data_IF_629051098573
#
_entry.id   IF_629051098573
#
_cell.length_a   1.000
_cell.length_b   1.000
_cell.length_c   1.000
_cell.angle_alpha   90.00
_cell.angle_beta   90.00
_cell.angle_gamma   90.00
#
_symmetry.space_group_name_H-M   'P 1'
#
loop_
_entity.id
_entity.type
_entity.pdbx_description
1 polymer ?
#
# COMPACT_ATOMS: atom_id res chain seq x y z
N UNK A 1 17.72 2.74 -4.53
CA UNK A 1 18.33 1.47 -5.06
C UNK A 1 17.36 0.54 -6.09
N UNK A 2 18.00 0.73 -7.44
CA UNK A 2 17.31 -0.20 -8.50
C UNK A 2 17.24 -0.86 -7.90
N UNK A 3 16.10 -1.75 -8.43
CA UNK A 3 15.68 -3.26 -7.94
C UNK A 3 16.57 -4.24 -8.98
N UNK A 4 17.81 -5.12 -8.39
CA UNK A 4 18.51 -6.01 -9.20
C UNK A 4 16.92 -6.69 -10.05
N UNK A 5 18.24 -7.29 -10.96
CA UNK A 5 17.52 -7.75 -12.23
C UNK A 5 16.77 -8.82 -12.08
N UNK A 6 15.15 -8.65 -12.04
CA UNK A 6 14.00 -9.81 -11.72
C UNK A 6 13.28 -9.66 -10.87
N UNK A 7 13.18 -8.43 -9.90
CA UNK A 7 12.31 -8.07 -8.73
C UNK A 7 11.12 -7.25 -9.57
N UNK A 8 9.93 -7.82 -9.41
CA UNK A 8 8.83 -7.06 -9.52
C UNK A 8 8.43 -5.49 -8.77
N UNK A 9 8.21 -4.34 -9.74
CA UNK A 9 8.25 -3.32 -9.05
C UNK A 9 6.88 -3.30 -8.14
N UNK A 10 6.74 -2.76 -6.85
CA UNK A 10 5.33 -2.57 -6.24
C UNK A 10 4.59 -1.55 -6.77
N UNK A 11 4.81 -1.04 -7.62
CA UNK A 11 4.12 -0.15 -8.63
C UNK A 11 3.45 -0.26 -10.10
N UNK A 12 4.04 -1.43 -10.51
CA UNK A 12 3.49 -1.89 -11.49
C UNK A 12 2.49 -3.33 -11.42
N UNK A 13 2.61 -4.17 -10.78
CA UNK A 13 1.40 -4.91 -9.97
C UNK A 13 -0.25 -4.28 -10.12
N UNK A 14 -0.64 -5.76 -10.99
CA UNK A 14 -2.14 -5.46 -10.51
C UNK A 14 -3.25 -6.18 -9.75
N UNK A 15 -3.48 -5.34 -9.31
CA UNK A 15 -3.88 -6.03 -7.73
C UNK A 15 -5.64 -6.82 -7.43
N UNK A 16 -5.44 -8.16 -6.77
CA UNK A 16 -6.73 -8.23 -5.62
C UNK A 16 -6.90 -7.82 -4.98
N UNK A 17 -7.53 -6.83 -3.85
CA UNK A 17 -7.43 -6.58 -2.62
C UNK A 17 -8.46 -7.21 -1.62
N UNK A 18 -7.72 -7.60 -0.30
CA UNK A 18 -8.19 -8.47 0.44
C UNK A 18 -8.87 -7.16 1.41
N UNK A 19 -10.58 -7.25 1.32
CA UNK A 19 -11.26 -6.28 2.32
C UNK A 19 -12.44 -6.95 2.88
N UNK A 20 -12.70 -7.99 2.82
CA UNK A 20 -13.29 -9.29 4.01
C UNK A 20 -14.08 -8.39 4.90
N UNK A 21 -15.69 -8.49 4.98
CA UNK A 21 -15.98 -7.96 6.38
C UNK A 21 -15.98 -6.61 6.31
N UNK A 22 -14.88 -5.79 6.01
CA UNK A 22 -14.66 -4.68 6.31
C UNK A 22 -14.52 -3.33 4.92
N UNK A 23 -14.64 -3.90 3.90
CA UNK A 23 -14.79 -2.88 2.88
C UNK A 23 -15.59 -1.69 3.06
N UNK A 24 -15.37 -0.57 2.89
CA UNK A 24 -15.90 0.87 3.01
C UNK A 24 -14.81 2.08 3.09
N UNK A 25 -15.28 3.59 3.01
CA UNK A 25 -14.50 4.30 2.75
C UNK A 25 -13.71 4.40 4.06
N UNK A 26 -14.15 4.41 5.54
CA UNK A 26 -13.93 4.65 6.60
C UNK A 26 -12.83 3.67 7.20
N UNK A 27 -13.51 2.08 7.16
CA UNK A 27 -13.12 0.83 7.57
C UNK A 27 -12.21 0.28 6.78
N UNK A 28 -12.54 0.98 5.59
CA UNK A 28 -10.85 -0.12 4.91
C UNK A 28 -10.02 1.05 3.74
N UNK A 29 -9.45 1.98 4.62
CA UNK A 29 -8.58 3.21 4.17
C UNK A 29 -7.52 2.47 2.93
N UNK A 30 -6.49 1.76 2.97
CA UNK A 30 -5.94 1.09 2.34
C UNK A 30 -6.53 0.71 0.96
N UNK A 31 -7.56 -0.43 1.01
CA UNK A 31 -8.30 -0.18 0.20
C UNK A 31 -9.23 0.64 -0.79
N UNK A 32 -9.52 1.39 -0.11
CA UNK A 32 -10.26 2.43 -0.60
C UNK A 32 -9.10 3.47 -1.52
N UNK A 33 -8.10 3.71 -0.47
CA UNK A 33 -7.07 4.79 -1.43
C UNK A 33 -6.53 4.28 -2.73
N UNK A 34 -6.29 2.73 -2.61
CA UNK A 34 -6.06 2.40 -3.96
C UNK A 34 -6.50 1.86 -4.66
N UNK A 35 -8.29 1.95 -4.67
CA UNK A 35 -9.34 2.38 -5.35
C UNK A 35 -9.39 3.74 -6.10
N UNK A 36 -9.50 4.89 -5.23
CA UNK A 36 -9.33 6.02 -5.48
C UNK A 36 -8.02 6.62 -6.47
N UNK A 37 -7.20 5.97 -6.03
CA UNK A 37 -5.37 6.78 -7.02
C UNK A 37 -4.93 6.08 -7.79
N UNK A 38 -5.31 4.59 -7.96
CA UNK A 38 -4.79 3.91 -9.23
C UNK A 38 -5.68 2.76 -9.13
N UNK A 39 -7.37 2.89 -9.43
CA UNK A 39 -8.11 2.47 -9.98
C UNK A 39 -7.25 1.35 -11.02
N UNK A 40 -6.71 1.50 -12.31
CA UNK A 40 -6.42 0.81 -13.39
C UNK A 40 -5.43 -0.57 -12.39
N UNK A 41 -4.71 -0.37 -11.61
CA UNK A 41 -4.19 -1.97 -10.80
C UNK A 41 -5.33 -2.71 -10.23
N UNK A 42 -6.28 -1.88 -9.96
CA UNK A 42 -6.99 -3.01 -9.06
C UNK A 42 -8.29 -4.37 -9.67
N UNK A 43 -7.69 -5.30 -10.08
CA UNK A 43 -8.42 -6.54 -10.71
C UNK A 43 -9.80 -6.30 -10.47
N UNK A 44 -9.80 -7.01 -8.80
CA UNK A 44 -10.94 -7.05 -8.17
C UNK A 44 -11.21 -6.82 -6.63
N UNK A 45 -12.09 -6.33 -5.87
CA UNK A 45 -12.23 -6.48 -4.43
C UNK A 45 -12.52 -7.48 -3.74
N UNK A 46 -12.05 -8.15 -2.85
CA UNK A 46 -12.71 -9.08 -1.99
C UNK A 46 -13.70 -9.21 -0.64
N UNK A 47 -14.95 -9.44 -1.01
CA UNK A 47 -15.79 -8.61 0.37
C UNK A 47 -17.08 -9.86 -0.01
N UNK A 48 -17.42 -10.18 0.68
CA UNK A 48 -18.59 -11.30 0.64
C UNK A 48 -19.89 -10.70 0.75
N UNK A 49 -19.70 -9.65 1.36
CA UNK A 49 -20.97 -8.74 1.62
C UNK A 49 -21.26 -8.08 0.59
N UNK A 50 -20.61 -7.51 -0.72
CA UNK A 50 -21.25 -6.84 -1.57
C UNK A 50 -20.79 -7.48 -2.71
N UNK A 51 -20.66 -8.44 -3.01
CA UNK A 51 -20.35 -9.66 -4.04
C UNK A 51 -21.36 -9.72 -4.91
N UNK A 52 -21.08 -9.73 -6.55
CA UNK A 52 -21.42 -9.35 -7.77
C UNK A 52 -22.50 -7.73 -8.00
N UNK A 53 -21.37 -6.80 -7.09
CA UNK A 53 -21.97 -4.94 -7.53
C UNK A 53 -20.51 -4.96 -7.36
N UNK A 54 -20.15 -3.74 -8.13
CA UNK A 54 -19.56 -2.68 -8.59
C UNK A 54 -17.99 -2.17 -7.15
N UNK A 55 -17.90 -1.60 -7.44
CA UNK A 55 -16.98 -0.64 -6.64
C UNK A 55 -17.67 0.75 -6.61
N UNK A 56 -17.72 1.12 -7.95
CA UNK A 56 -18.23 2.07 -8.12
C UNK A 56 -19.90 2.27 -7.56
N UNK A 57 -20.41 1.30 -7.37
CA UNK A 57 -21.98 1.62 -6.48
C UNK A 57 -21.89 1.44 -5.34
N UNK A 58 -20.48 0.52 -4.72
CA UNK A 58 -20.80 0.37 -2.87
C UNK A 58 -19.91 1.28 -2.60
N UNK A 59 -18.92 2.39 -3.10
CA UNK A 59 -18.53 3.75 -2.59
C UNK A 59 -18.70 5.04 -3.50
N UNK A 60 -19.27 5.06 -4.96
CA UNK A 60 -19.68 5.90 -5.09
C UNK A 60 -18.05 6.51 -5.76
N UNK A 61 -17.22 5.38 -6.19
CA UNK A 61 -16.36 5.78 -7.19
C UNK A 61 -15.11 4.77 -7.34
N UNK A 62 -14.48 4.45 -8.06
CA UNK A 62 -13.56 2.93 -8.43
C UNK A 62 -14.47 2.35 -9.82
N UNK A 63 -15.81 2.77 -10.38
CA UNK A 63 -16.39 2.40 -11.53
C UNK A 63 -16.54 1.16 -11.73
N UNK A 64 -16.13 0.74 -12.76
CA UNK A 64 -16.90 -1.40 -12.78
C UNK A 64 -16.03 -1.77 -12.35
N UNK A 65 -15.02 -2.04 -11.01
CA UNK A 65 -14.07 -2.38 -10.18
C UNK A 65 -15.33 -3.61 -9.85
N UNK A 66 -15.12 -4.75 -10.00
CA UNK A 66 -15.90 -6.39 -9.45
C UNK A 66 -15.93 -6.53 -8.06
N UNK A 67 -16.26 -6.72 -6.94
CA UNK A 67 -16.61 -7.44 -5.77
C UNK A 67 -16.92 -8.85 -5.72
N UNK A 68 -16.05 -9.30 -5.44
CA UNK A 68 -16.21 -10.60 -5.46
C UNK A 68 -15.85 -11.17 -4.06
N UNK A 69 -16.66 -12.80 -3.96
CA UNK A 69 -16.99 -12.85 -2.35
C UNK A 69 -15.98 -14.05 -2.03
N UNK A 70 -14.94 -14.67 -2.62
CA UNK A 70 -13.29 -15.43 -2.82
C UNK A 70 -12.36 -14.88 -3.47
N UNK A 71 -11.50 -15.37 -2.65
CA UNK A 71 -9.85 -15.40 -3.35
C UNK A 71 -10.11 -16.03 -4.92
N UNK A 72 -10.99 -17.39 -4.72
CA UNK A 72 -10.81 -18.06 -5.87
C UNK A 72 -11.38 -17.19 -6.82
N UNK A 73 -12.42 -16.36 -7.15
CA UNK A 73 -13.23 -15.75 -7.81
C UNK A 73 -12.44 -14.48 -8.12
N UNK A 74 -11.51 -13.64 -7.28
CA UNK A 74 -10.73 -12.67 -7.63
C UNK A 74 -9.37 -13.70 -8.34
N UNK A 75 -8.71 -14.68 -8.26
CA UNK A 75 -7.60 -14.98 -9.13
C UNK A 75 -7.96 -15.73 -10.36
N UNK A 76 -9.54 -16.06 -10.85
CA UNK A 76 -10.05 -15.88 -11.86
C UNK A 76 -10.60 -14.80 -12.85
N UNK A 77 -10.75 -13.66 -12.06
CA UNK A 77 -11.01 -12.00 -12.82
C UNK A 77 -9.98 -12.12 -13.62
N UNK A 78 -10.42 -11.29 -15.08
CA UNK A 78 -9.81 -10.82 -15.82
C UNK A 78 -9.60 -9.28 -15.64
N UNK A 79 -8.33 -8.85 -15.78
CA UNK A 79 -7.33 -9.49 -16.15
C UNK A 79 -6.93 -10.17 -15.08
N UNK A 80 -6.29 -11.38 -14.85
CA UNK A 80 -5.52 -11.74 -13.65
C UNK A 80 -4.94 -10.93 -12.77
N UNK A 81 -5.23 -11.44 -11.55
CA UNK A 81 -4.67 -10.49 -10.74
C UNK A 81 -2.44 -10.96 -10.54
N UNK A 82 -1.85 -10.05 -10.14
CA UNK A 82 -0.27 -10.57 -10.00
C UNK A 82 0.08 -10.36 -8.57
N UNK A 83 -0.68 -9.44 -7.72
CA UNK A 83 -0.50 -9.27 -6.11
C UNK A 83 -1.85 -9.45 -5.79
N UNK A 84 -1.86 -9.47 -4.60
CA UNK A 84 -2.79 -9.73 -3.35
C UNK A 84 -2.45 -8.63 -2.72
N UNK A 85 -3.34 -7.56 -2.25
CA UNK A 85 -3.38 -6.43 -0.88
C UNK A 85 -3.94 -6.74 -0.40
N UNK A 86 -3.65 -6.47 1.34
CA UNK A 86 -4.06 -6.66 2.43
C UNK A 86 -4.78 -5.31 2.94
N UNK A 87 -6.33 -5.20 2.48
CA UNK A 87 -6.57 -3.72 2.18
C UNK A 87 -7.61 -3.51 3.55
N UNK A 88 -7.45 -4.21 4.16
CA UNK A 88 -8.04 -3.85 5.57
C UNK A 88 -6.87 -4.66 7.06
N UNK A 89 -7.49 -3.66 8.18
CA UNK A 89 -6.53 -4.40 8.97
C UNK A 89 -7.22 -4.98 10.18
N UNK A 90 -6.54 -5.85 10.83
CA UNK A 90 -7.14 -6.83 11.60
C UNK A 90 -7.80 -5.89 13.44
N UNK A 91 -8.46 -6.03 13.97
CA UNK A 91 -8.85 -5.92 15.08
C UNK A 91 -7.69 -6.27 16.11
N UNK A 92 -6.97 -5.75 17.08
CA UNK A 92 -6.28 -6.33 18.00
C UNK A 92 -4.83 -6.97 17.29
N UNK A 93 -4.55 -6.36 16.36
CA UNK A 93 -2.98 -7.12 15.98
C UNK A 93 -2.57 -8.54 15.89
N UNK A 94 -3.86 -9.12 15.77
CA UNK A 94 -3.23 -10.44 14.90
C UNK A 94 -3.59 -10.78 13.76
N UNK A 95 -3.10 -11.29 13.10
CA UNK A 95 -3.74 -11.85 11.86
C UNK A 95 -4.47 -13.02 12.06
N UNK A 96 -5.75 -12.76 11.43
CA UNK A 96 -6.82 -13.84 11.71
C UNK A 96 -6.64 -15.42 10.67
N UNK A 97 -7.02 -16.44 11.06
CA UNK A 97 -6.28 -17.49 9.89
C UNK A 97 -6.88 -17.57 9.16
N UNK A 98 -8.36 -16.88 9.08
CA UNK A 98 -9.43 -17.16 8.00
C UNK A 98 -8.55 -16.31 6.56
N UNK A 99 -7.52 -14.69 6.95
CA UNK A 99 -7.02 -14.48 6.11
C UNK A 99 -5.20 -14.76 5.89
N UNK A 100 -5.21 -15.70 6.83
CA UNK A 100 -3.58 -16.48 6.80
C UNK A 100 -3.88 -17.64 5.52
N UNK A 101 -4.90 -18.20 5.46
CA UNK A 101 -5.32 -19.11 4.31
C UNK A 101 -5.21 -18.61 3.07
N UNK A 102 -6.05 -17.54 3.12
CA UNK A 102 -5.81 -16.64 1.73
C UNK A 102 -4.53 -15.82 1.32
N UNK A 103 -3.79 -15.84 2.21
CA UNK A 103 -2.68 -15.09 2.11
C UNK A 103 -1.32 -16.45 1.65
N UNK A 104 -1.92 -17.58 2.35
CA UNK A 104 -0.80 -19.05 1.32
C UNK A 104 -1.50 -18.97 0.28
N UNK A 105 -2.66 -19.36 -0.14
CA UNK A 105 -3.57 -19.70 -1.56
C UNK A 105 -2.76 -18.71 -2.48
N UNK A 106 -2.55 -17.24 -2.16
CA UNK A 106 -1.79 -16.38 -2.90
C UNK A 106 -0.59 -16.65 -3.23
N UNK A 107 0.25 -16.53 -2.35
CA UNK A 107 1.54 -17.58 -2.86
C UNK A 107 1.37 -18.49 -3.45
N UNK A 108 0.95 -19.63 -3.40
CA UNK A 108 0.55 -20.74 -4.30
C UNK A 108 0.20 -20.87 -5.19
N UNK A 109 -0.36 -19.66 -5.41
CA UNK A 109 -1.07 -19.43 -6.92
C UNK A 109 0.40 -18.34 -7.61
N UNK A 110 1.15 -17.68 -6.76
CA UNK A 110 2.51 -17.25 -7.79
C UNK A 110 2.01 -16.05 -7.52
N UNK A 111 1.27 -15.15 -6.76
CA UNK A 111 0.90 -13.65 -6.34
C UNK A 111 1.97 -13.41 -5.55
N UNK A 112 2.47 -11.90 -5.76
CA UNK A 112 3.23 -11.17 -4.28
C UNK A 112 2.02 -10.56 -3.85
N UNK A 113 2.23 -10.63 -1.88
CA UNK A 113 1.85 -10.10 -1.42
C UNK A 113 2.03 -8.93 -0.77
N UNK A 114 1.00 -7.78 -0.72
CA UNK A 114 1.41 -6.28 0.14
C UNK A 114 0.67 -5.85 0.79
N UNK A 115 1.28 -5.54 2.09
CA UNK A 115 1.05 -5.60 3.46
C UNK A 115 1.34 -4.48 3.85
N UNK A 116 0.18 -3.87 4.32
CA UNK A 116 0.81 -2.64 5.63
C UNK A 116 0.21 -2.72 7.02
N UNK A 117 0.25 -3.91 7.69
CA UNK A 117 -0.22 -4.58 8.79
C UNK A 117 1.21 -3.95 9.86
N UNK A 118 0.80 -3.79 10.60
CA UNK A 118 2.50 -3.74 11.96
C UNK A 118 2.87 -4.68 11.90
N UNK A 119 2.29 -6.20 12.28
CA UNK A 119 2.67 -7.38 11.38
C UNK A 119 3.69 -7.50 10.39
N UNK A 120 4.89 -7.87 10.58
CA UNK A 120 5.56 -7.91 9.58
C UNK A 120 5.33 -9.33 8.93
N UNK A 121 5.16 -9.83 7.40
CA UNK A 121 4.34 -10.92 7.15
C UNK A 121 6.22 -11.65 6.50
N UNK A 122 7.41 -10.94 6.27
CA UNK A 122 8.36 -11.37 5.90
C UNK A 122 9.26 -12.03 7.17
N UNK A 123 8.69 -11.84 8.72
CA UNK A 123 8.94 -12.19 9.67
C UNK A 123 8.10 -13.35 10.44
N UNK A 124 7.35 -13.92 9.80
CA UNK A 124 6.45 -15.27 9.63
C UNK A 124 7.70 -16.53 8.85
N UNK A 125 8.23 -17.33 9.66
CA UNK A 125 8.98 -18.31 8.90
C UNK A 125 8.30 -18.91 7.99
N UNK A 126 7.28 -19.32 8.06
CA UNK A 126 6.40 -19.88 7.10
C UNK A 126 5.86 -19.33 6.00
N UNK A 127 5.54 -18.15 5.90
CA UNK A 127 5.39 -17.48 4.73
C UNK A 127 6.18 -17.25 3.76
N UNK A 128 7.42 -16.67 4.57
CA UNK A 128 8.39 -16.21 3.37
C UNK A 128 8.94 -17.82 3.06
N UNK A 129 9.00 -19.32 3.88
CA UNK A 129 9.80 -20.30 3.11
C UNK A 129 8.47 -20.39 2.01
N UNK A 130 7.70 -19.96 2.23
CA UNK A 130 6.63 -20.28 1.14
C UNK A 130 6.60 -19.85 -0.08
N UNK A 131 6.60 -18.16 0.10
CA UNK A 131 6.95 -17.23 -0.66
C UNK A 131 8.05 -17.45 -1.92
N UNK A 132 8.73 -17.57 -0.99
CA UNK A 132 10.45 -17.99 -2.10
C UNK A 132 10.31 -19.26 -2.43
N UNK A 133 9.92 -20.49 -2.12
CA UNK A 133 9.26 -21.27 -3.25
C UNK A 133 8.61 -21.36 -4.31
N UNK A 134 7.37 -20.16 -3.89
CA UNK A 134 6.93 -20.03 -5.03
C UNK A 134 7.65 -18.77 -6.09
N UNK A 135 8.32 -18.28 -5.50
CA UNK A 135 9.08 -17.11 -6.50
C UNK A 135 8.24 -15.35 -6.25
N UNK A 136 7.61 -15.58 -5.19
CA UNK A 136 6.61 -14.26 -4.93
C UNK A 136 8.11 -13.03 -3.91
N UNK A 137 7.08 -12.58 -3.66
CA UNK A 137 7.85 -11.23 -2.80
C UNK A 137 6.91 -11.08 -1.47
N UNK A 138 6.76 -10.77 -0.53
CA UNK A 138 6.46 -10.15 0.66
C UNK A 138 6.71 -8.97 0.85
N UNK A 139 5.73 -7.81 0.14
CA UNK A 139 5.95 -6.57 0.70
C UNK A 139 5.38 -5.50 1.69
N UNK A 140 6.37 -5.80 3.24
CA UNK A 140 5.94 -4.98 3.79
C UNK A 140 5.62 -3.48 3.77
N UNK A 141 4.80 -2.93 3.65
CA UNK A 141 4.87 -1.29 3.16
C UNK A 141 5.29 -0.57 4.70
N UNK A 142 5.56 -1.00 5.98
CA UNK A 142 5.69 -0.19 6.87
C UNK A 142 6.68 -1.12 7.27
N UNK A 143 7.54 -2.26 6.98
CA UNK A 143 9.20 -2.02 7.46
C UNK A 143 10.16 -1.07 7.29
N UNK A 144 10.64 -0.70 8.04
CA UNK A 144 11.49 0.59 7.63
C UNK A 144 12.82 0.25 7.06
N UNK A 145 14.10 1.11 6.29
CA UNK A 145 14.75 0.32 5.74
C UNK A 145 15.91 0.75 7.36
N UNK A 146 16.93 -0.20 7.36
CA UNK A 146 17.67 -1.06 8.72
C UNK A 146 18.83 0.30 8.53
N UNK A 147 19.17 0.78 8.20
CA UNK A 147 20.29 1.62 8.01
C UNK A 147 20.06 3.24 7.81
N UNK A 148 18.67 3.57 8.58
CA UNK A 148 18.05 5.19 9.16
C UNK A 148 19.26 5.99 9.78
N UNK A 149 19.89 7.11 9.60
CA UNK A 149 20.81 7.99 10.28
C UNK A 149 19.65 8.68 11.16
N UNK A 150 20.66 9.23 12.31
CA UNK A 150 19.61 10.07 12.93
C UNK A 150 19.98 11.37 11.64
N UNK A 151 18.71 12.13 12.17
CA UNK A 151 18.67 13.65 11.31
C UNK A 151 19.96 14.64 11.30
N UNK A 152 20.30 14.81 10.21
CA UNK A 152 21.47 16.42 10.24
C UNK A 152 21.25 17.28 9.72
N UNK A 153 19.92 17.63 8.95
CA UNK A 153 19.78 19.05 8.33
C UNK A 153 19.80 19.14 7.02
N UNK A 154 20.53 18.41 6.23
CA UNK A 154 21.03 18.22 5.16
C UNK A 154 19.98 18.45 4.07
N UNK A 155 18.31 18.68 4.40
CA UNK A 155 17.22 18.78 3.52
C UNK A 155 17.58 20.18 3.42
N UNK A 156 18.11 21.39 4.56
CA UNK A 156 17.99 23.02 4.40
C UNK A 156 19.15 22.92 3.61
N UNK A 157 19.89 22.15 2.75
CA UNK A 157 21.21 22.95 1.90
C UNK A 157 20.82 21.99 0.40
N UNK A 158 18.95 22.25 0.18
CA UNK A 158 18.90 21.91 -1.20
C UNK A 158 17.63 23.33 -1.34
N UNK A 159 17.62 23.75 -3.14
CA UNK A 159 16.63 24.44 -3.21
C UNK A 159 15.50 24.01 -3.75
N UNK A 160 15.01 22.91 -3.23
CA UNK A 160 13.44 22.39 -3.09
C UNK A 160 12.66 22.91 -2.50
N UNK A 161 11.83 23.78 -2.64
CA UNK A 161 10.48 23.91 -1.85
C UNK A 161 9.68 23.15 -1.64
N UNK A 162 9.72 22.54 0.03
CA UNK A 162 8.91 21.39 0.85
C UNK A 162 7.68 22.30 0.78
N UNK A 163 6.47 21.32 1.15
CA UNK A 163 5.14 21.55 1.16
C UNK A 163 4.92 20.44 2.32
N UNK A 164 4.72 20.76 3.78
CA UNK A 164 4.22 19.48 4.82
C UNK A 164 2.71 20.42 5.00
N UNK A 165 1.82 19.19 4.94
CA UNK A 165 0.66 18.98 5.30
C UNK A 165 0.49 18.64 7.02
N UNK A 166 0.09 19.47 7.62
CA UNK A 166 -0.22 19.39 8.96
C UNK A 166 -1.93 19.50 8.92
N UNK A 167 -1.87 18.89 9.43
CA UNK A 167 -3.57 18.63 10.25
C UNK A 167 -3.78 18.84 11.72
N UNK A 168 -4.94 18.84 12.07
CA UNK A 168 -5.39 19.27 13.47
C UNK A 168 -5.85 17.52 14.42
N UNK A 169 -6.08 16.82 13.55
CA UNK A 169 -6.46 15.47 13.72
C UNK A 169 -5.76 14.46 12.56
N UNK A 170 -5.94 13.02 13.53
CA UNK A 170 -5.55 11.87 12.25
C UNK A 170 -6.08 11.63 11.23
N UNK A 171 -6.22 11.14 10.08
CA UNK A 171 -7.68 10.96 9.15
C UNK A 171 -7.98 11.76 8.37
N UNK A 172 -8.13 12.95 9.01
CA UNK A 172 -8.36 14.38 7.84
C UNK A 172 -7.98 14.76 6.79
N UNK A 173 -7.45 13.54 5.82
CA UNK A 173 -7.49 14.02 4.74
C UNK A 173 -5.89 14.47 3.92
N UNK A 174 -5.27 14.78 5.32
CA UNK A 174 -3.42 15.23 4.92
C UNK A 174 -2.87 14.73 3.41
N UNK A 175 -3.02 13.22 3.65
CA UNK A 175 -2.10 12.68 2.33
C UNK A 175 -3.09 12.93 0.67
N UNK A 176 -4.52 12.57 1.20
CA UNK A 176 -5.31 13.77 -0.12
C UNK A 176 -4.98 14.66 -0.11
N UNK A 177 -4.79 15.97 0.42
CA UNK A 177 -3.99 17.33 -0.21
C UNK A 177 -2.83 17.14 -0.26
N UNK A 178 -2.11 16.69 -0.10
CA UNK A 178 -0.17 16.29 -0.83
C UNK A 178 -0.68 15.94 -1.77
N UNK A 179 -1.45 14.63 -2.60
CA UNK A 179 -1.38 14.05 -3.72
C UNK A 179 -2.09 15.19 -4.75
N UNK A 180 -3.13 15.68 -4.21
CA UNK A 180 -4.02 16.68 -4.91
C UNK A 180 -3.28 17.95 -5.41
N UNK A 181 -1.98 18.20 -4.32
CA UNK A 181 -1.41 19.67 -4.67
C UNK A 181 -0.23 19.07 -5.93
N UNK A 182 0.30 17.83 -5.47
CA UNK A 182 0.97 17.08 -6.20
C UNK A 182 0.78 17.18 -8.17
N UNK A 183 -0.43 16.67 -7.87
CA UNK A 183 -1.15 16.25 -9.23
C UNK A 183 -1.17 18.01 -10.13
N UNK A 184 -2.06 18.65 -9.05
CA UNK A 184 -2.10 20.22 -9.81
C UNK A 184 -0.90 20.83 -10.03
N UNK A 185 0.30 20.97 -9.30
CA UNK A 185 1.75 20.91 -9.95
C UNK A 185 2.30 20.59 -10.96
N UNK A 186 2.34 19.20 -11.35
CA UNK A 186 2.29 18.14 -12.51
C UNK A 186 1.56 18.69 -13.41
N UNK A 187 0.05 19.24 -13.38
CA UNK A 187 -0.46 19.84 -14.43
C UNK A 187 0.11 21.21 -14.89
N UNK A 188 0.75 21.79 -14.14
CA UNK A 188 0.99 23.00 -14.31
C UNK A 188 3.06 23.17 -14.92
N UNK A 189 3.13 21.94 -15.05
CA UNK A 189 4.23 21.48 -15.25
C UNK A 189 5.56 21.70 -14.59
N UNK A 190 4.74 21.87 -13.25
CA UNK A 190 5.85 21.96 -12.12
C UNK A 190 6.84 20.56 -12.27
N UNK A 191 8.05 20.07 -11.92
CA UNK A 191 8.26 19.07 -11.48
C UNK A 191 8.79 19.06 -9.94
N UNK A 192 7.53 17.81 -9.24
CA UNK A 192 6.71 17.67 -7.78
C UNK A 192 7.18 16.51 -7.86
N UNK A 193 7.03 16.35 -6.55
CA UNK A 193 7.48 14.83 -5.89
C UNK A 193 6.52 14.60 -4.45
N UNK A 194 6.01 13.35 -4.72
CA UNK A 194 5.32 13.05 -3.24
C UNK A 194 6.38 12.48 -2.41
N UNK A 195 6.81 12.29 -1.15
CA UNK A 195 7.18 11.95 0.11
C UNK A 195 6.48 11.35 0.86
N UNK A 196 6.02 10.14 0.52
CA UNK A 196 5.43 9.18 1.10
C UNK A 196 5.81 8.37 2.84
N UNK A 197 5.31 9.11 3.52
CA UNK A 197 5.22 9.25 5.17
C UNK A 197 4.53 7.59 5.76
N UNK A 198 3.41 6.98 4.90
CA UNK A 198 3.08 5.89 5.52
C UNK A 198 2.45 4.85 4.54
N UNK A 199 1.89 3.99 4.65
CA UNK A 199 1.38 2.20 4.16
C UNK A 199 0.67 2.88 3.01
N UNK A 200 -0.48 4.20 3.43
CA UNK A 200 -1.16 3.87 1.88
C UNK A 200 -0.37 5.01 0.92
N UNK A 201 0.10 6.16 1.04
CA UNK A 201 0.95 6.57 0.72
C UNK A 201 2.49 5.96 -0.06
N UNK A 202 3.16 5.15 0.42
CA UNK A 202 3.83 4.03 -0.11
C UNK A 202 3.59 3.30 -0.87
N UNK A 203 1.86 2.83 -1.24
CA UNK A 203 1.23 2.32 -1.88
C UNK A 203 0.89 3.24 -3.06
N UNK A 204 0.83 4.10 -2.59
CA UNK A 204 0.20 4.78 -4.46
C UNK A 204 1.31 5.22 -5.05
N UNK A 205 2.95 5.86 -4.39
CA UNK A 205 3.97 6.54 -4.72
C UNK A 205 4.99 5.21 -5.46
N UNK A 206 4.84 3.76 -4.80
CA UNK A 206 5.69 3.08 -5.19
C UNK A 206 7.09 2.97 -3.99
N UNK A 207 6.97 3.98 -3.71
CA UNK A 207 8.46 4.33 -2.83
C UNK A 207 7.60 5.52 -1.17
N UNK A 208 8.88 5.15 -0.25
CA UNK A 208 8.77 6.13 0.91
C UNK A 208 8.90 5.37 1.89
N UNK A 209 8.37 5.92 3.28
CA UNK A 209 9.03 5.23 4.73
C UNK A 209 7.80 5.29 5.31
N UNK A 210 7.24 4.39 6.61
CA UNK A 210 6.47 4.52 6.87
C UNK A 210 6.64 4.89 8.58
N UNK A 211 6.98 6.56 8.59
CA UNK A 211 7.13 7.07 10.01
C UNK A 211 6.92 6.57 11.22
N UNK A 212 5.66 6.09 11.50
CA UNK A 212 5.43 5.46 12.46
C UNK A 212 5.70 3.81 12.79
N UNK A 213 6.89 3.53 11.82
CA UNK A 213 7.07 2.49 12.49
C UNK A 213 9.06 2.16 12.52
N UNK A 214 9.46 3.72 12.75
CA UNK A 214 10.92 4.01 12.56
C UNK A 214 10.82 4.14 14.07
N UNK A 215 12.33 3.66 14.77
CA UNK A 215 12.13 4.00 15.88
C UNK A 215 12.79 5.35 15.83
N UNK A 216 11.98 5.99 17.22
CA UNK A 216 12.08 7.55 17.42
C UNK A 216 13.28 8.40 17.27
N UNK A 217 14.80 8.31 18.13
CA UNK A 217 15.98 8.13 17.11
C UNK A 217 16.28 8.46 15.69
N UNK A 218 15.85 7.94 14.70
CA UNK A 218 16.02 7.87 13.29
C UNK A 218 14.43 8.40 12.62
N UNK A 219 13.67 9.04 13.11
CA UNK A 219 12.06 9.58 12.41
C UNK A 219 12.91 10.91 11.76
N UNK A 220 13.37 11.84 12.43
CA UNK A 220 14.03 12.81 11.47
C UNK A 220 14.97 12.31 10.47
N UNK A 221 15.77 11.33 10.57
CA UNK A 221 16.79 11.29 9.47
C UNK A 221 15.92 10.29 8.69
N UNK A 222 14.76 9.86 8.81
CA UNK A 222 13.72 8.83 7.65
C UNK A 222 13.09 10.11 6.98
N UNK A 223 12.47 10.94 7.42
CA UNK A 223 12.02 12.47 6.88
C UNK A 223 12.74 13.01 6.25
N UNK A 224 14.40 12.82 6.74
CA UNK A 224 15.28 14.02 5.98
C UNK A 224 15.26 12.92 4.65
N UNK A 225 15.85 11.65 4.29
CA UNK A 225 16.13 10.94 3.55
C UNK A 225 14.85 10.79 2.03
N UNK A 226 13.82 10.80 3.21
CA UNK A 226 12.63 10.57 2.08
C UNK A 226 12.60 12.40 1.26
N UNK A 227 12.93 13.29 1.58
CA UNK A 227 13.21 14.90 1.04
C UNK A 227 14.28 14.87 -0.06
N UNK A 228 15.03 14.01 0.04
CA UNK A 228 16.70 14.22 -0.65
C UNK A 228 16.75 13.55 -2.01
N UNK A 229 15.87 12.26 -1.89
CA UNK A 229 15.27 11.09 -2.83
C UNK A 229 14.24 11.34 -3.85
#
# INVERSE_FOLDING_TARGET
>A
MSPGPGRKRLSSSRLAILAEGAFGVETAKTASSAVRYQPERVSSVIDSRFAGSTVGETLGFGGDIPIVATFAEALAAEPRPEALLVGIAPQGGQLPEAWRAVLVAALEAGLDIISGLHLFLCDDPELEALADRHGCTLFDLRKPPPDLPVGAGRAMGTDAFRVLTVGTDCNTGKMTVSLELQRALEARGVRAGFAATGQTGILIAGTGIAVDAVVSDFISGAAERLTLE
#
